data_IF_739464942909
#
_entry.id   IF_739464942909
#
_cell.length_a   1.000
_cell.length_b   1.000
_cell.length_c   1.000
_cell.angle_alpha   90.00
_cell.angle_beta   90.00
_cell.angle_gamma   90.00
#
_symmetry.space_group_name_H-M   'P 1'
#
loop_
_entity.id
_entity.type
_entity.pdbx_description
1 polymer ?
#
# COMPACT_ATOMS: atom_id res chain seq x y z
N UNK A 1 -2.84 -39.45 31.14
CA UNK A 1 -2.83 -39.27 30.13
C UNK A 1 -2.13 -37.74 30.02
N UNK A 2 -0.30 -38.23 29.54
CA UNK A 2 0.47 -37.10 29.62
C UNK A 2 0.00 -36.05 28.75
N UNK A 3 -0.24 -34.50 28.89
CA UNK A 3 -0.01 -33.34 27.75
C UNK A 3 0.67 -33.06 26.72
N UNK A 4 1.08 -33.12 25.93
CA UNK A 4 1.99 -32.81 25.30
C UNK A 4 2.84 -31.79 25.39
N UNK A 5 4.40 -31.85 25.24
CA UNK A 5 4.97 -30.64 26.15
C UNK A 5 5.14 -30.00 25.07
N UNK A 6 4.67 -28.58 24.89
CA UNK A 6 4.68 -27.52 23.54
C UNK A 6 6.15 -26.56 23.64
N UNK A 7 7.52 -27.21 24.64
CA UNK A 7 8.30 -26.53 25.23
C UNK A 7 9.66 -26.26 24.04
N UNK A 8 9.27 -27.33 22.95
CA UNK A 8 10.27 -27.86 21.91
C UNK A 8 9.92 -26.19 21.13
N UNK A 9 10.66 -25.40 20.80
CA UNK A 9 10.28 -25.06 19.60
C UNK A 9 10.89 -25.88 18.40
N UNK A 10 10.59 -26.39 17.52
CA UNK A 10 11.48 -27.00 16.08
C UNK A 10 11.96 -26.00 15.48
N UNK A 11 13.55 -26.26 15.66
CA UNK A 11 14.19 -25.40 14.70
C UNK A 11 13.22 -25.43 13.44
N UNK A 12 12.82 -24.51 12.88
CA UNK A 12 12.90 -24.30 11.52
C UNK A 12 13.76 -24.04 10.43
N UNK A 13 14.20 -25.10 9.66
CA UNK A 13 15.29 -24.81 8.54
C UNK A 13 14.27 -23.28 7.90
N UNK A 14 15.26 -22.63 8.42
CA UNK A 14 15.16 -21.33 7.47
C UNK A 14 14.78 -20.87 6.09
N UNK A 15 15.91 -21.84 5.81
CA UNK A 15 15.70 -22.13 3.87
C UNK A 15 14.85 -22.91 3.63
N UNK A 16 13.81 -23.96 4.34
CA UNK A 16 12.83 -24.52 3.68
C UNK A 16 12.06 -24.10 3.97
N UNK A 17 11.46 -22.88 5.26
CA UNK A 17 10.79 -22.33 5.16
C UNK A 17 10.41 -20.95 4.31
N UNK A 18 11.44 -20.11 4.17
CA UNK A 18 11.32 -19.35 2.97
C UNK A 18 11.50 -20.34 1.73
N UNK A 19 11.65 -21.07 1.47
CA UNK A 19 11.49 -21.67 0.32
C UNK A 19 9.65 -22.23 0.06
N UNK A 20 8.96 -22.75 0.47
CA UNK A 20 8.02 -23.12 1.55
C UNK A 20 6.72 -21.90 1.14
N UNK A 21 7.31 -20.66 1.74
CA UNK A 21 6.80 -19.01 1.46
C UNK A 21 6.55 -18.84 0.21
N UNK A 22 7.89 -18.68 -0.65
CA UNK A 22 7.95 -18.53 -2.11
C UNK A 22 7.46 -19.33 -2.95
N UNK A 23 6.93 -21.37 -2.76
CA UNK A 23 5.99 -21.47 -3.44
C UNK A 23 4.49 -21.34 -3.54
N UNK A 24 4.16 -21.21 -2.40
CA UNK A 24 3.17 -20.50 -1.80
C UNK A 24 2.90 -19.09 -2.30
N UNK A 25 3.51 -18.00 -2.64
CA UNK A 25 3.60 -16.84 -3.08
C UNK A 25 3.20 -17.14 -5.02
N UNK A 26 3.94 -17.90 -5.87
CA UNK A 26 3.99 -18.08 -7.04
C UNK A 26 2.85 -18.71 -7.00
N UNK A 27 2.38 -20.01 -6.33
CA UNK A 27 0.85 -20.11 -7.07
C UNK A 27 0.17 -19.15 -6.73
N UNK A 28 -0.19 -18.86 -5.41
CA UNK A 28 -1.37 -17.42 -5.27
C UNK A 28 -1.16 -16.27 -6.56
N UNK A 29 -0.30 -16.30 -7.03
CA UNK A 29 0.11 -15.23 -8.06
C UNK A 29 -0.78 -15.84 -9.62
N UNK A 30 -0.39 -16.88 -9.46
CA UNK A 30 -0.52 -17.86 -10.90
C UNK A 30 -2.01 -17.60 -10.89
N UNK A 31 -2.87 -18.21 -10.03
CA UNK A 31 -4.09 -18.02 -9.70
C UNK A 31 -4.57 -16.90 -9.79
N UNK A 32 -4.11 -15.82 -8.89
CA UNK A 32 -4.81 -14.38 -9.50
C UNK A 32 -4.75 -13.92 -10.86
N UNK A 33 -3.40 -14.71 -11.53
CA UNK A 33 -3.69 -14.39 -12.76
C UNK A 33 -4.56 -15.00 -13.89
N UNK A 34 -4.29 -16.40 -13.33
CA UNK A 34 -5.60 -16.81 -14.28
C UNK A 34 -6.86 -16.31 -13.53
N UNK A 35 -7.54 -16.03 -12.78
CA UNK A 35 -8.88 -15.34 -12.32
C UNK A 35 -8.88 -13.86 -13.00
N UNK A 36 -8.17 -13.17 -13.18
CA UNK A 36 -8.21 -11.89 -13.82
C UNK A 36 -8.22 -12.14 -14.91
N UNK A 37 -7.40 -13.09 -15.73
CA UNK A 37 -8.00 -13.27 -17.08
C UNK A 37 -9.18 -14.07 -17.79
N UNK A 38 -9.87 -14.93 -16.74
CA UNK A 38 -11.24 -15.07 -16.98
C UNK A 38 -11.95 -14.16 -16.40
N UNK A 39 -12.08 -13.02 -15.80
CA UNK A 39 -12.91 -12.03 -15.78
C UNK A 39 -12.75 -11.13 -16.87
N UNK A 40 -11.60 -10.61 -17.75
CA UNK A 40 -11.75 -10.12 -18.64
C UNK A 40 -12.18 -10.98 -20.28
N UNK A 41 -11.99 -12.22 -19.81
CA UNK A 41 -13.23 -12.93 -21.12
C UNK A 41 -14.25 -12.47 -20.68
N UNK A 42 -14.54 -13.13 -19.75
CA UNK A 42 -16.10 -12.97 -19.17
C UNK A 42 -16.50 -11.27 -19.43
N UNK A 43 -15.91 -10.05 -19.58
CA UNK A 43 -16.22 -8.72 -19.77
C UNK A 43 -15.72 -8.23 -21.12
N UNK A 44 -15.52 -9.23 -21.96
CA UNK A 44 -15.43 -9.07 -23.39
C UNK A 44 -14.26 -8.09 -23.77
N UNK A 45 -13.26 -8.02 -22.76
CA UNK A 45 -11.86 -6.99 -23.26
C UNK A 45 -10.63 -7.88 -23.52
N UNK A 46 -10.78 -8.58 -23.66
CA UNK A 46 -9.64 -9.73 -24.02
C UNK A 46 -9.53 -9.33 -25.71
N UNK A 47 -9.87 -8.37 -26.37
CA UNK A 47 -9.38 -7.93 -27.91
C UNK A 47 -8.20 -7.03 -27.40
N UNK A 48 -8.62 -5.93 -26.41
CA UNK A 48 -8.08 -4.36 -26.26
C UNK A 48 -6.51 -4.82 -25.87
N UNK A 49 -6.31 -5.92 -25.39
CA UNK A 49 -4.54 -5.93 -25.01
C UNK A 49 -3.82 -7.13 -26.23
N UNK A 50 -4.75 -7.60 -27.13
CA UNK A 50 -4.03 -8.29 -28.20
C UNK A 50 -3.45 -7.05 -29.26
N UNK A 51 -4.57 -6.29 -29.15
CA UNK A 51 -4.21 -4.62 -30.42
C UNK A 51 -2.78 -4.29 -29.39
N UNK A 52 -2.80 -4.08 -28.38
CA UNK A 52 -1.43 -2.97 -27.97
C UNK A 52 -0.37 -4.11 -27.76
N UNK A 53 -0.57 -5.36 -27.61
CA UNK A 53 0.92 -6.26 -27.54
C UNK A 53 1.45 -6.26 -28.96
N UNK A 54 0.67 -6.31 -30.20
CA UNK A 54 1.82 -6.27 -31.54
C UNK A 54 1.93 -4.72 -32.00
N UNK A 55 1.73 -3.82 -31.18
CA UNK A 55 2.09 -2.18 -31.37
C UNK A 55 3.27 -2.13 -31.11
N UNK A 56 3.56 -2.45 -29.37
CA UNK A 56 4.84 -2.55 -29.17
C UNK A 56 5.56 -3.33 -29.07
N UNK A 57 5.96 -4.53 -29.84
CA UNK A 57 6.77 -5.27 -30.85
C UNK A 57 7.27 -4.79 -31.94
N UNK A 58 6.33 -3.48 -32.84
CA UNK A 58 6.76 -3.07 -33.99
C UNK A 58 8.33 -2.07 -33.85
N UNK A 59 8.67 -1.89 -32.65
CA UNK A 59 9.23 -0.35 -32.10
C UNK A 59 10.63 -1.00 -32.33
N UNK A 60 10.99 -2.78 -31.67
CA UNK A 60 12.09 -2.96 -31.24
C UNK A 60 12.95 -4.08 -31.81
N UNK A 61 12.88 -4.02 -33.59
CA UNK A 61 13.76 -5.01 -34.48
C UNK A 61 14.63 -4.13 -35.17
N UNK A 62 15.51 -3.50 -34.72
CA UNK A 62 16.64 -2.49 -34.99
C UNK A 62 17.20 -2.54 -33.61
N UNK A 63 18.55 -2.88 -33.56
CA UNK A 63 19.77 -3.19 -33.51
C UNK A 63 20.50 -4.40 -32.63
N UNK A 64 20.82 -5.58 -33.86
CA UNK A 64 21.46 -6.72 -33.13
C UNK A 64 23.22 -6.06 -33.36
N UNK A 65 23.51 -5.64 -32.13
CA UNK A 65 25.55 -5.63 -31.84
C UNK A 65 25.53 -6.13 -30.57
N UNK A 66 26.54 -7.15 -30.51
CA UNK A 66 26.88 -7.75 -29.48
C UNK A 66 28.15 -7.18 -28.49
N UNK A 67 28.07 -7.29 -27.31
CA UNK A 67 29.52 -7.35 -26.60
C UNK A 67 29.21 -8.94 -25.47
N UNK A 68 30.27 -9.57 -25.42
CA UNK A 68 30.63 -10.42 -24.31
C UNK A 68 31.25 -10.30 -23.24
N UNK A 69 30.78 -9.25 -22.54
CA UNK A 69 31.49 -9.52 -20.73
C UNK A 69 30.92 -10.16 -19.51
N UNK A 70 31.71 -11.36 -19.23
CA UNK A 70 32.25 -11.64 -18.33
C UNK A 70 32.12 -11.65 -16.73
N UNK A 71 32.72 -12.78 -15.87
CA UNK A 71 32.07 -12.89 -14.75
C UNK A 71 33.44 -11.36 -13.91
N UNK A 72 32.53 -10.69 -13.11
CA UNK A 72 33.98 -10.91 -12.34
C UNK A 72 32.70 -10.08 -10.75
N UNK A 73 32.69 -11.38 -10.00
CA UNK A 73 32.39 -11.14 -8.57
C UNK A 73 33.57 -9.68 -7.75
N UNK A 74 32.44 -8.61 -7.13
CA UNK A 74 32.94 -8.05 -6.31
C UNK A 74 32.54 -8.03 -5.08
N UNK A 75 33.08 -8.35 -4.04
CA UNK A 75 32.71 -8.50 -2.68
C UNK A 75 33.28 -7.16 -2.66
N UNK A 76 32.31 -6.20 -1.76
CA UNK A 76 33.12 -4.95 -1.12
C UNK A 76 32.57 -4.92 -0.04
N UNK A 77 32.60 -5.55 1.27
CA UNK A 77 32.22 -4.86 2.59
C UNK A 77 32.25 -3.54 2.44
N UNK A 78 30.95 -2.73 2.56
CA UNK A 78 30.65 -1.43 3.31
C UNK A 78 30.04 -1.78 4.61
N UNK A 79 30.76 -1.73 5.62
CA UNK A 79 31.52 -0.41 7.09
C UNK A 79 29.90 -0.69 7.32
N UNK A 80 30.22 -1.22 9.22
CA UNK A 80 29.46 -0.96 10.28
C UNK A 80 29.51 0.69 10.58
N UNK A 81 28.29 1.47 10.60
CA UNK A 81 28.61 2.44 11.38
C UNK A 81 27.19 3.14 12.20
N UNK A 82 26.82 2.98 13.94
CA UNK A 82 26.14 3.41 14.51
C UNK A 82 24.46 3.04 14.33
N UNK A 83 24.26 1.97 15.43
CA UNK A 83 23.39 2.04 16.34
C UNK A 83 23.80 3.19 16.97
N UNK A 84 22.73 3.97 17.07
CA UNK A 84 22.24 4.03 18.83
C UNK A 84 20.73 4.63 18.45
N UNK A 85 19.84 4.80 19.67
CA UNK A 85 18.60 5.13 19.99
C UNK A 85 17.15 5.51 19.08
N UNK A 86 16.91 3.56 19.98
CA UNK A 86 15.42 3.60 19.38
C UNK A 86 14.95 2.23 20.50
N UNK A 87 15.54 2.54 21.64
CA UNK A 87 15.67 1.31 22.66
C UNK A 87 15.12 1.94 23.92
N UNK A 88 14.34 3.43 23.68
CA UNK A 88 13.35 3.01 25.06
C UNK A 88 11.81 3.79 24.65
N UNK A 89 11.17 2.59 24.81
CA UNK A 89 10.14 3.32 26.20
C UNK A 89 9.70 1.66 26.08
N UNK A 90 9.68 0.37 26.03
CA UNK A 90 9.03 -0.89 25.83
C UNK A 90 8.88 -1.42 27.62
N UNK A 91 9.11 -0.78 28.51
CA UNK A 91 8.81 -1.25 30.12
C UNK A 91 8.55 -0.17 30.89
N UNK A 92 6.81 -0.11 30.42
CA UNK A 92 5.72 0.17 31.57
C UNK A 92 4.83 -0.53 31.54
N UNK A 93 5.28 -1.97 31.94
CA UNK A 93 4.45 -2.93 32.93
C UNK A 93 3.24 -2.15 33.91
N UNK A 94 1.85 -2.15 33.08
CA UNK A 94 1.19 -1.24 34.11
C UNK A 94 0.96 -2.21 35.10
N UNK A 95 1.35 -2.49 36.34
CA UNK A 95 0.85 -3.23 37.47
C UNK A 95 -0.12 -2.43 38.00
N UNK A 96 -1.66 -2.81 37.71
CA UNK A 96 -2.61 -2.48 37.83
C UNK A 96 -3.27 -4.17 37.95
N UNK A 97 -3.30 -4.73 38.18
CA UNK A 97 -4.35 -6.30 38.11
C UNK A 97 -4.79 -5.86 39.70
N UNK A 98 -6.07 -5.10 39.18
CA UNK A 98 -7.22 -5.34 40.13
C UNK A 98 -7.67 -6.68 39.31
N UNK A 99 -7.94 -7.26 40.79
CA UNK A 99 -8.10 -8.59 41.09
C UNK A 99 -9.77 -8.45 40.92
N UNK A 100 -10.39 -8.45 39.06
CA UNK A 100 -11.48 -8.44 38.86
C UNK A 100 -11.86 -10.37 38.56
N UNK A 101 -13.03 -10.67 38.70
CA UNK A 101 -13.92 -12.54 39.27
C UNK A 101 -13.73 -12.74 37.54
N UNK A 102 -12.91 -13.45 37.35
CA UNK A 102 -12.77 -14.36 35.84
C UNK A 102 -14.53 -13.70 35.22
N UNK A 103 -14.50 -13.52 34.22
CA UNK A 103 -15.62 -12.86 33.63
C UNK A 103 -16.22 -14.63 33.31
N UNK A 104 -17.93 -14.58 32.74
CA UNK A 104 -18.57 -15.93 32.89
C UNK A 104 -18.25 -15.96 30.94
N UNK A 105 -18.00 -17.14 30.46
CA UNK A 105 -17.74 -17.30 29.31
C UNK A 105 -18.94 -16.60 28.08
N UNK A 106 -20.19 -16.73 28.45
CA UNK A 106 -20.79 -15.87 27.77
C UNK A 106 -20.91 -14.28 28.21
N UNK A 107 -20.05 -13.52 28.78
CA UNK A 107 -20.11 -12.32 29.17
C UNK A 107 -18.66 -12.11 27.98
N UNK A 108 -17.64 -12.76 28.48
CA UNK A 108 -16.55 -12.86 27.27
C UNK A 108 -16.38 -13.18 25.98
N UNK A 109 -17.95 -13.86 25.52
CA UNK A 109 -18.47 -13.96 24.00
C UNK A 109 -18.76 -12.55 23.51
N UNK A 110 -19.68 -12.05 24.54
CA UNK A 110 -20.47 -11.05 24.19
C UNK A 110 -19.61 -9.80 24.30
N UNK A 111 -18.35 -9.24 24.94
CA UNK A 111 -17.15 -8.71 24.69
C UNK A 111 -16.40 -8.83 23.14
N UNK A 112 -16.31 -9.98 23.08
CA UNK A 112 -15.40 -10.52 22.10
C UNK A 112 -15.98 -9.37 21.05
N UNK A 113 -17.92 -10.27 20.27
CA UNK A 113 -18.82 -9.51 19.59
C UNK A 113 -18.89 -8.10 19.71
N UNK A 114 -18.47 -7.59 20.67
CA UNK A 114 -19.07 -6.32 20.89
C UNK A 114 -17.23 -5.76 20.14
N UNK A 115 -16.00 -6.19 20.82
CA UNK A 115 -14.93 -5.57 19.94
C UNK A 115 -14.75 -5.57 18.38
N UNK A 116 -15.47 -6.73 18.01
CA UNK A 116 -15.14 -7.00 16.48
C UNK A 116 -16.82 -6.04 16.14
N UNK A 117 -17.36 -5.90 16.16
CA UNK A 117 -18.66 -4.86 15.80
C UNK A 117 -18.02 -3.60 15.43
N UNK A 118 -17.15 -3.13 17.01
CA UNK A 118 -16.79 -2.03 17.08
C UNK A 118 -15.43 -1.57 16.44
N UNK A 119 -14.41 -2.79 15.53
CA UNK A 119 -13.45 -2.74 15.03
C UNK A 119 -14.28 -2.56 13.19
N UNK A 120 -15.73 -3.15 13.18
CA UNK A 120 -16.16 -2.99 11.46
C UNK A 120 -16.41 -1.63 11.59
N UNK A 121 -16.91 -0.91 12.85
CA UNK A 121 -17.59 0.10 12.65
C UNK A 121 -16.66 1.30 12.30
N UNK A 122 -15.68 1.43 12.73
CA UNK A 122 -14.11 1.90 13.11
C UNK A 122 -13.75 1.61 11.72
N UNK A 123 -13.43 0.41 11.20
CA UNK A 123 -13.09 0.43 9.28
C UNK A 123 -14.16 0.99 8.43
N UNK A 124 -15.40 1.49 8.91
CA UNK A 124 -16.09 1.21 7.58
C UNK A 124 -16.44 2.89 7.97
N UNK A 125 -16.04 3.82 8.90
CA UNK A 125 -16.09 5.11 9.25
C UNK A 125 -14.91 5.62 8.59
N UNK A 126 -13.77 4.68 9.07
CA UNK A 126 -12.50 5.65 7.94
C UNK A 126 -12.30 5.67 6.65
N UNK A 127 -13.22 4.66 6.37
CA UNK A 127 -13.42 4.00 4.88
C UNK A 127 -14.56 5.34 4.38
N UNK A 128 -15.63 5.83 4.80
CA UNK A 128 -16.46 7.16 4.82
C UNK A 128 -15.47 8.46 4.26
N UNK A 129 -15.07 8.57 5.59
CA UNK A 129 -13.69 9.67 5.80
C UNK A 129 -13.12 9.97 4.54
N UNK A 130 -12.42 9.23 4.17
CA UNK A 130 -11.40 9.04 3.28
C UNK A 130 -12.45 9.45 1.80
N UNK A 131 -13.70 8.61 1.75
CA UNK A 131 -14.24 9.31 0.60
C UNK A 131 -14.37 10.51 0.00
N UNK A 132 -15.11 11.03 1.86
CA UNK A 132 -15.58 12.53 1.98
C UNK A 132 -14.43 13.82 1.47
N UNK A 133 -13.56 12.95 1.94
CA UNK A 133 -12.24 13.58 1.60
C UNK A 133 -11.81 13.97 0.22
N UNK A 134 -11.98 12.96 -0.34
CA UNK A 134 -11.35 12.73 -2.13
C UNK A 134 -12.72 13.70 -2.62
N UNK A 135 -13.74 13.12 -1.70
CA UNK A 135 -15.10 14.17 -3.08
C UNK A 135 -14.97 16.24 -2.68
N UNK A 136 -14.53 16.21 -1.50
CA UNK A 136 -14.10 17.63 -0.93
C UNK A 136 -13.00 18.29 -1.96
N UNK A 137 -11.71 17.66 -2.01
CA UNK A 137 -10.86 17.45 -2.72
C UNK A 137 -10.96 17.80 -4.05
N UNK A 138 -12.04 16.76 -4.98
CA UNK A 138 -12.31 16.89 -6.10
C UNK A 138 -13.03 18.64 -6.50
N UNK A 139 -14.19 18.29 -5.76
CA UNK A 139 -14.91 19.45 -5.72
C UNK A 139 -13.87 20.89 -5.62
N UNK A 140 -13.45 20.88 -4.93
CA UNK A 140 -12.02 22.33 -5.07
C UNK A 140 -11.11 22.43 -6.24
N UNK A 141 -10.53 21.14 -6.16
CA UNK A 141 -10.10 21.23 -7.74
C UNK A 141 -11.08 21.43 -9.14
N UNK A 142 -11.72 20.99 -9.23
CA UNK A 142 -13.27 21.75 -10.34
C UNK A 142 -13.74 22.75 -10.22
N UNK A 143 -13.99 23.88 -8.85
CA UNK A 143 -13.65 24.82 -8.58
C UNK A 143 -12.83 25.29 -8.86
N UNK A 144 -11.99 25.72 -8.87
CA UNK A 144 -10.29 26.25 -9.21
C UNK A 144 -10.15 25.77 -10.53
N UNK A 145 -10.40 24.84 -11.36
CA UNK A 145 -10.02 24.76 -12.79
C UNK A 145 -11.47 25.99 -13.72
N UNK A 146 -12.38 25.39 -12.65
CA UNK A 146 -13.59 26.59 -13.64
C UNK A 146 -12.98 27.92 -13.44
N UNK A 147 -12.40 28.64 -12.46
CA UNK A 147 -12.03 29.94 -11.76
C UNK A 147 -10.90 30.22 -13.04
N UNK A 148 -9.69 28.92 -12.89
CA UNK A 148 -8.44 29.61 -14.05
C UNK A 148 -8.97 29.50 -15.55
N UNK A 149 -9.72 28.31 -16.13
CA UNK A 149 -10.49 28.51 -17.05
C UNK A 149 -10.90 30.11 -17.86
N UNK A 150 -11.27 30.61 -17.73
CA UNK A 150 -11.62 32.02 -17.92
C UNK A 150 -10.75 32.99 -18.60
N UNK A 151 -11.49 32.99 -19.89
CA UNK A 151 -10.00 34.17 -21.08
C UNK A 151 -10.65 35.31 -21.12
N UNK A 152 -10.18 36.03 -21.23
CA UNK A 152 -10.82 37.64 -21.76
C UNK A 152 -10.98 38.21 -23.01
N UNK A 153 -11.52 38.95 -23.40
CA UNK A 153 -12.23 39.32 -25.09
C UNK A 153 -11.19 38.71 -26.22
N UNK A 154 -9.61 39.03 -25.63
CA UNK A 154 -9.12 38.53 -26.49
C UNK A 154 -7.72 37.07 -26.07
N UNK A 155 -9.28 36.33 -25.91
CA UNK A 155 -8.23 35.45 -25.19
C UNK A 155 -7.40 34.92 -24.49
N UNK A 156 -6.67 36.03 -23.73
CA UNK A 156 -5.46 35.64 -22.33
C UNK A 156 -6.31 35.35 -21.66
N UNK A 157 -5.55 34.29 -20.40
CA UNK A 157 -6.64 33.99 -19.60
C UNK A 157 -6.28 35.23 -18.43
N UNK A 158 -7.64 35.19 -17.81
CA UNK A 158 -7.93 36.20 -17.00
C UNK A 158 -6.86 36.20 -15.42
N UNK A 159 -5.84 36.55 -15.31
CA UNK A 159 -4.61 36.94 -14.28
C UNK A 159 -4.87 36.85 -13.00
N UNK A 160 -6.17 38.25 -12.31
CA UNK A 160 -6.72 37.91 -11.26
C UNK A 160 -6.61 36.56 -10.41
N UNK A 161 -7.44 35.91 -10.98
CA UNK A 161 -7.08 34.14 -9.65
C UNK A 161 -5.65 33.34 -9.98
N UNK A 162 -4.63 34.12 -10.96
CA UNK A 162 -3.73 33.21 -10.83
C UNK A 162 -2.56 34.15 -9.87
N UNK A 163 -2.88 35.62 -10.32
CA UNK A 163 -2.47 36.33 -8.85
C UNK A 163 -2.50 36.15 -7.85
N UNK A 164 -3.44 36.03 -7.56
CA UNK A 164 -3.95 35.63 -5.91
C UNK A 164 -3.44 33.88 -5.50
N UNK A 165 -3.62 33.18 -6.64
CA UNK A 165 -2.57 31.98 -6.53
C UNK A 165 -1.26 32.57 -5.73
N UNK A 166 -0.32 33.23 -6.73
CA UNK A 166 0.77 33.27 -6.63
C UNK A 166 1.32 34.20 -5.36
N UNK A 167 0.38 34.91 -5.02
CA UNK A 167 0.72 35.96 -3.77
C UNK A 167 0.36 35.14 -2.39
N UNK A 168 -0.66 34.17 -2.56
CA UNK A 168 -0.77 33.01 -1.67
C UNK A 168 0.18 32.31 -1.09
N UNK A 169 0.98 31.99 -2.39
CA UNK A 169 2.48 30.93 -2.27
C UNK A 169 3.44 31.76 -1.35
N UNK A 170 3.81 32.47 -2.01
CA UNK A 170 4.68 34.03 -1.29
C UNK A 170 4.32 33.80 -0.08
N UNK A 171 3.12 34.48 0.60
CA UNK A 171 2.53 34.25 1.82
C UNK A 171 3.31 32.85 2.68
N UNK A 172 2.96 32.13 2.83
CA UNK A 172 3.06 30.87 2.97
C UNK A 172 4.81 30.43 2.89
N UNK A 173 5.64 30.76 2.00
CA UNK A 173 7.30 31.12 2.23
C UNK A 173 7.72 31.38 2.84
N UNK A 174 7.26 33.07 3.04
CA UNK A 174 7.78 33.99 4.10
C UNK A 174 7.38 33.71 5.31
N UNK A 175 6.62 33.33 5.94
CA UNK A 175 5.91 32.54 6.93
C UNK A 175 6.70 31.81 7.33
#
# INVERSE_FOLDING_TARGET
MPRPDHSKKRFTNRKETKTADIKRALTHRARLRKNYFKLLKSEGLEEHEKLNLEADKRSNDEDESGDSHDDSASDEEVGDKEHTEKLISKNKKHSISSKQKPLNFAERAAIAKQRKEEQRKAKLAQVQEKLQHIEKQQKIRELKKQQLKQKTKYGQPVMGPRINNLLDKIKRDHV
#
